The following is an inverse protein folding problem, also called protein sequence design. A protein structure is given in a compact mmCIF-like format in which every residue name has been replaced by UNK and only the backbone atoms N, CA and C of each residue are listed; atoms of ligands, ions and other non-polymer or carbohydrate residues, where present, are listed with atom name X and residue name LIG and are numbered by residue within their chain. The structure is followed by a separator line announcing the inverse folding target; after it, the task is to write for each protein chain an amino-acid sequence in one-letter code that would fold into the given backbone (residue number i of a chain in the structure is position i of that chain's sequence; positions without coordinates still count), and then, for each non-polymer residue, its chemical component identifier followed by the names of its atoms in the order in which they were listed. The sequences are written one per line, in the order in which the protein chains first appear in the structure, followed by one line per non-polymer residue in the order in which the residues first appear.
data_IF_098678423182
#
_entry.id   IF_098678423182
#
_cell.length_a   1.000
_cell.length_b   1.000
_cell.length_c   1.000
_cell.angle_alpha   90.00
_cell.angle_beta   90.00
_cell.angle_gamma   90.00
#
_symmetry.space_group_name_H-M   'P 1'
#
loop_
_entity.id
_entity.type
_entity.pdbx_description
1 polymer ?
#
# COMPACT_ATOMS: atom_id res chain seq x y z
N UNK A 1 -28.42 -17.42 2.09
CA UNK A 1 -27.94 -16.08 1.64
C UNK A 1 -26.25 -15.99 0.94
N UNK A 2 -26.40 -15.47 0.42
CA UNK A 2 -25.79 -15.56 -0.73
C UNK A 2 -24.35 -15.25 -0.54
N UNK A 3 -23.24 -16.85 -0.50
CA UNK A 3 -21.72 -16.56 -0.34
C UNK A 3 -21.45 -15.62 -1.87
N UNK A 4 -21.36 -14.72 -2.05
CA UNK A 4 -20.48 -13.74 -2.56
C UNK A 4 -18.87 -13.44 -2.28
N UNK A 5 -18.64 -14.62 -2.19
CA UNK A 5 -16.82 -14.75 -3.00
C UNK A 5 -16.18 -13.06 -3.25
N UNK A 6 -15.45 -13.30 -1.95
CA UNK A 6 -14.98 -11.93 -1.98
C UNK A 6 -13.88 -11.39 -3.07
N UNK A 7 -14.98 -11.34 -4.31
CA UNK A 7 -13.74 -11.14 -5.30
C UNK A 7 -12.84 -10.21 -5.39
N UNK A 8 -11.64 -10.10 -6.01
CA UNK A 8 -10.57 -8.78 -5.60
C UNK A 8 -10.98 -7.42 -6.21
N UNK A 9 -11.42 -6.16 -5.71
CA UNK A 9 -12.17 -5.58 -6.64
C UNK A 9 -11.26 -3.84 -6.35
N UNK A 10 -10.58 -3.77 -6.88
CA UNK A 10 -9.74 -2.76 -7.36
C UNK A 10 -10.31 -1.25 -7.12
N UNK A 11 -10.28 -0.82 -6.39
CA UNK A 11 -11.55 0.80 -6.17
C UNK A 11 -10.31 1.94 -6.52
N UNK A 12 -10.12 2.66 -7.22
CA UNK A 12 -9.27 3.98 -7.21
C UNK A 12 -10.05 5.59 -6.05
N UNK A 13 -9.82 5.92 -5.45
CA UNK A 13 -10.47 7.13 -4.60
C UNK A 13 -9.51 8.39 -5.42
N UNK A 14 -9.90 9.08 -6.07
CA UNK A 14 -9.62 10.60 -6.21
C UNK A 14 -9.88 11.24 -5.24
N UNK A 15 -9.44 12.46 -4.25
CA UNK A 15 -10.02 13.32 -3.20
C UNK A 15 -9.43 13.99 -3.77
N UNK A 16 -9.79 15.81 -3.79
CA UNK A 16 -9.98 16.24 -4.54
C UNK A 16 -10.67 17.37 -2.65
N UNK A 17 -9.41 17.93 -2.50
CA UNK A 17 -10.15 18.98 -1.04
C UNK A 17 -9.82 20.78 -1.23
N UNK A 18 -10.32 21.73 -1.29
CA UNK A 18 -10.01 22.87 -1.63
C UNK A 18 -9.10 23.39 -0.71
N UNK A 19 -8.85 23.17 0.49
CA UNK A 19 -7.52 23.86 1.18
C UNK A 19 -6.27 22.80 1.34
N UNK A 20 -6.01 21.68 0.38
CA UNK A 20 -4.85 20.95 -0.13
C UNK A 20 -4.45 21.13 -1.04
N UNK A 21 -3.05 20.53 -1.54
CA UNK A 21 -2.54 20.40 -2.67
C UNK A 21 -2.85 19.33 -3.73
N UNK A 22 -3.71 19.65 -4.52
CA UNK A 22 -3.77 18.68 -5.47
C UNK A 22 -3.37 17.83 -5.88
N UNK A 23 -3.32 16.18 -5.45
CA UNK A 23 -2.65 15.32 -5.98
C UNK A 23 -3.47 13.88 -6.25
N UNK A 24 -3.17 13.52 -7.41
CA UNK A 24 -3.44 11.98 -7.38
C UNK A 24 -2.59 10.84 -6.54
N UNK A 25 -3.35 9.78 -5.82
CA UNK A 25 -2.56 8.33 -5.73
C UNK A 25 -3.50 7.17 -5.12
N UNK A 26 -2.67 6.27 -5.50
CA UNK A 26 -3.61 4.94 -4.69
C UNK A 26 -3.62 4.43 -3.88
N UNK A 27 -4.12 4.30 -2.90
CA UNK A 27 -4.18 3.88 -1.73
C UNK A 27 -4.25 2.75 -1.54
N UNK A 28 -4.20 1.76 -0.36
CA UNK A 28 -4.78 0.36 0.20
C UNK A 28 -4.81 0.46 1.42
N UNK A 29 -6.36 0.32 2.24
CA UNK A 29 -6.80 0.06 3.38
C UNK A 29 -7.31 -1.19 3.76
N UNK A 30 -6.49 -1.05 5.16
CA UNK A 30 -7.32 -2.40 6.16
C UNK A 30 -7.76 -1.34 7.29
N UNK A 31 -8.95 -2.17 7.87
CA UNK A 31 -9.09 -1.18 9.30
C UNK A 31 -8.16 -0.73 9.99
N UNK A 32 -7.00 -1.47 10.24
CA UNK A 32 -5.51 -0.47 11.29
C UNK A 32 -4.51 0.43 10.25
N UNK A 33 -4.57 -0.13 9.05
CA UNK A 33 -3.43 0.29 8.05
C UNK A 33 -3.63 1.15 6.65
N UNK A 34 -3.16 2.41 6.83
CA UNK A 34 -3.51 2.88 5.13
C UNK A 34 -2.19 2.84 4.38
N UNK A 35 -2.06 2.65 3.22
CA UNK A 35 -0.59 2.92 2.02
C UNK A 35 -1.10 3.58 1.44
N UNK A 36 -0.58 4.45 0.67
CA UNK A 36 -0.44 5.14 -0.50
C UNK A 36 0.45 6.14 -1.04
N UNK A 37 0.82 5.78 -2.11
CA UNK A 37 1.24 6.33 -2.91
C UNK A 37 1.29 7.43 -3.89
N UNK A 38 1.80 8.50 -4.16
CA UNK A 38 1.02 9.68 -5.13
C UNK A 38 1.93 10.88 -5.52
N UNK A 39 1.19 11.33 -6.47
CA UNK A 39 2.36 13.00 -7.09
C UNK A 39 1.62 13.76 -6.83
N UNK A 40 2.10 14.80 -6.09
CA UNK A 40 1.59 16.11 -5.58
C UNK A 40 1.97 16.74 -7.03
N UNK A 41 1.17 17.71 -7.69
CA UNK A 41 1.32 18.18 -8.75
C UNK A 41 1.82 19.32 -8.64
N UNK A 42 1.21 20.70 -7.29
CA UNK A 42 2.23 21.89 -7.37
C UNK A 42 3.58 21.45 -7.08
N UNK A 43 4.51 21.75 -7.49
CA UNK A 43 5.79 21.22 -7.83
C UNK A 43 6.22 19.55 -7.61
N UNK A 44 6.31 19.21 -8.54
CA UNK A 44 5.77 17.33 -8.95
C UNK A 44 6.73 16.63 -7.99
N UNK A 45 6.28 16.05 -6.93
CA UNK A 45 6.67 15.15 -5.79
C UNK A 45 6.37 14.29 -5.48
N UNK A 46 7.21 13.08 -5.69
CA UNK A 46 6.40 11.91 -5.35
C UNK A 46 6.17 11.49 -3.99
N UNK A 47 5.63 10.84 -3.39
CA UNK A 47 5.30 10.72 -2.05
C UNK A 47 4.61 8.83 -1.57
N UNK A 48 5.45 8.56 -0.33
CA UNK A 48 4.75 7.58 -0.05
C UNK A 48 4.28 7.82 1.21
N UNK A 49 3.08 7.40 1.99
CA UNK A 49 2.53 7.33 3.13
C UNK A 49 2.12 6.00 3.30
N UNK A 50 2.39 5.69 4.81
CA UNK A 50 2.09 4.90 5.95
C UNK A 50 1.22 5.12 7.01
N UNK A 51 -0.14 4.89 7.28
CA UNK A 51 -0.98 5.39 8.03
C UNK A 51 -1.28 4.35 8.94
N UNK A 52 -1.46 4.47 10.63
CA UNK A 52 -2.01 3.90 11.13
C UNK A 52 -2.86 4.70 12.47
N UNK A 53 -3.35 3.96 12.73
CA UNK A 53 -3.86 4.95 14.73
C UNK A 53 -2.56 5.10 15.16
N UNK A 54 -1.55 4.68 15.47
CA UNK A 54 -0.17 4.64 16.00
C UNK A 54 0.46 5.46 15.45
N UNK A 55 0.79 5.40 14.20
CA UNK A 55 1.87 6.19 13.47
C UNK A 55 1.66 6.57 12.14
N UNK A 56 1.50 7.76 11.95
CA UNK A 56 1.87 8.19 10.68
C UNK A 56 3.47 8.48 10.19
N UNK A 57 4.00 7.81 9.00
CA UNK A 57 5.25 8.00 8.16
C UNK A 57 5.28 8.79 6.62
N UNK A 58 5.42 9.72 6.60
CA UNK A 58 5.25 10.58 4.74
C UNK A 58 6.75 10.28 4.54
N UNK A 59 7.37 9.95 4.01
CA UNK A 59 8.15 9.82 2.44
C UNK A 59 7.63 10.52 1.14
N UNK A 60 8.73 11.73 0.70
CA UNK A 60 9.02 12.31 -0.43
C UNK A 60 9.95 12.44 -0.57
N UNK A 61 10.39 12.58 -1.83
CA UNK A 61 11.80 13.54 -2.13
C UNK A 61 12.03 14.83 -2.09
N UNK A 62 13.16 14.86 -1.43
CA UNK A 62 13.42 16.49 -0.33
C UNK A 62 13.83 17.20 -1.53
N UNK A 63 13.64 18.57 -1.29
CA UNK A 63 13.96 19.41 -1.68
C UNK A 63 13.05 20.72 -3.03
N UNK A 64 12.55 20.36 -3.12
CA UNK A 64 11.06 21.00 -3.69
C UNK A 64 11.95 21.31 -5.12
N UNK A 65 12.12 20.39 -6.14
CA UNK A 65 13.36 20.54 -7.11
C UNK A 65 13.50 18.76 -7.33
N UNK A 66 13.84 18.78 -9.02
CA UNK A 66 13.57 17.71 -9.86
C UNK A 66 14.00 16.37 -8.89
N UNK A 67 13.62 15.10 -9.22
CA UNK A 67 13.94 14.14 -8.25
C UNK A 67 15.19 13.56 -9.20
N UNK A 68 16.49 13.15 -8.37
CA UNK A 68 17.72 13.16 -8.20
C UNK A 68 18.02 11.62 -8.54
N UNK A 69 19.57 11.30 -8.71
CA UNK A 69 19.74 9.85 -8.51
C UNK A 69 20.14 9.40 -7.18
N UNK A 70 20.04 10.09 -6.08
CA UNK A 70 19.65 9.98 -4.64
C UNK A 70 18.60 9.20 -4.59
N UNK A 71 17.32 9.87 -4.47
CA UNK A 71 15.95 10.15 -4.55
C UNK A 71 15.47 8.40 -4.99
N UNK A 72 16.15 8.32 -6.32
CA UNK A 72 15.97 6.95 -7.02
C UNK A 72 16.65 5.69 -6.56
N UNK A 73 17.59 5.86 -5.82
CA UNK A 73 17.90 4.96 -4.86
C UNK A 73 17.23 4.63 -3.96
N UNK A 74 17.17 5.77 -2.87
CA UNK A 74 16.54 5.40 -1.93
C UNK A 74 14.97 4.84 -2.01
N UNK A 75 14.51 5.45 -3.32
CA UNK A 75 13.32 4.62 -3.65
C UNK A 75 13.00 2.90 -4.05
N UNK A 76 14.32 2.62 -4.76
CA UNK A 76 14.36 1.48 -4.83
C UNK A 76 14.71 0.93 -3.91
N UNK A 77 15.52 1.13 -2.78
CA UNK A 77 15.80 0.50 -1.96
C UNK A 77 14.59 0.12 -1.05
N UNK A 78 13.61 0.96 -0.62
CA UNK A 78 12.17 0.70 -0.39
C UNK A 78 11.33 -0.07 -0.97
N UNK A 79 10.93 -0.14 -2.18
CA UNK A 79 10.81 -1.22 -2.98
C UNK A 79 11.19 -2.71 -2.98
N UNK A 80 12.67 -2.61 -2.71
CA UNK A 80 13.35 -3.85 -2.93
C UNK A 80 12.96 -5.01 -0.96
N UNK A 81 13.24 -3.76 -0.17
CA UNK A 81 13.08 -3.87 1.21
C UNK A 81 11.03 -4.48 0.84
N UNK A 82 10.46 -3.93 0.68
CA UNK A 82 8.59 -4.26 0.63
C UNK A 82 8.81 -5.77 -0.06
N UNK A 83 9.42 -5.63 -1.47
CA UNK A 83 9.20 -6.96 -1.57
C UNK A 83 9.55 -8.25 -0.83
N UNK A 84 11.05 -8.13 -0.95
CA UNK A 84 11.54 -9.17 0.56
C UNK A 84 10.50 -9.34 1.45
N UNK A 85 9.40 -8.46 2.10
CA UNK A 85 8.69 -8.75 3.12
C UNK A 85 7.60 -9.55 2.54
N UNK A 86 6.98 -9.40 1.23
CA UNK A 86 5.53 -10.01 0.68
C UNK A 86 6.10 -11.11 0.12
N UNK A 87 8.10 -11.38 0.10
CA UNK A 87 7.79 -12.93 -0.58
C UNK A 87 8.05 -13.53 0.86
N UNK A 88 8.77 -13.08 2.19
CA UNK A 88 8.54 -13.92 3.50
C UNK A 88 6.95 -14.04 3.75
N UNK A 89 6.14 -13.25 3.54
CA UNK A 89 4.71 -13.26 3.72
C UNK A 89 4.10 -14.39 3.23
N UNK A 90 4.40 -14.58 2.04
CA UNK A 90 4.24 -15.21 0.88
C UNK A 90 4.11 -16.81 1.47
N UNK A 91 5.55 -17.15 1.76
CA UNK A 91 6.11 -18.00 2.22
C UNK A 91 5.75 -18.80 3.50
N UNK A 92 5.69 -17.67 4.44
CA UNK A 92 4.90 -18.40 5.90
C UNK A 92 3.23 -18.39 5.54
N UNK A 93 2.78 -17.99 4.44
CA UNK A 93 1.16 -18.59 4.34
C UNK A 93 1.00 -19.45 4.00
N UNK A 94 2.01 -20.02 3.10
CA UNK A 94 2.25 -21.45 2.03
C UNK A 94 2.92 -22.24 3.23
N UNK A 95 3.80 -22.69 4.36
CA UNK A 95 4.00 -22.77 5.24
C UNK A 95 2.55 -23.84 6.36
N UNK A 96 1.50 -22.74 6.29
CA UNK A 96 0.34 -23.04 7.09
C UNK A 96 -0.30 -24.56 6.74
N UNK A 97 0.11 -25.35 8.09
CA UNK A 97 -1.18 -26.45 7.56
C UNK A 97 -2.47 -25.91 7.04
N UNK A 98 -2.88 -26.96 5.99
CA UNK A 98 -4.62 -26.70 5.78
C UNK A 98 -5.36 -26.68 6.89
N UNK A 99 -6.12 -26.22 7.49
CA UNK A 99 -7.08 -26.49 8.73
C UNK A 99 -7.89 -27.51 8.48
N UNK A 100 -7.89 -28.45 9.49
CA UNK A 100 -8.74 -29.42 9.00
C UNK A 100 -10.28 -29.28 8.80
N UNK A 101 -11.02 -28.01 8.54
CA UNK A 101 -12.30 -27.40 8.31
C UNK A 101 -12.99 -27.89 7.46
N UNK A 102 -12.01 -28.06 6.32
CA UNK A 102 -12.27 -28.64 4.96
C UNK A 102 -12.70 -30.15 4.93
N UNK A 103 -12.56 -30.54 6.17
CA UNK A 103 -13.41 -32.24 5.41
C UNK A 103 -14.67 -32.81 6.41
N UNK A 104 -15.37 -31.89 6.81
CA UNK A 104 -17.09 -31.79 7.67
C UNK A 104 -17.80 -31.01 7.02
N UNK A 105 -18.21 -31.05 5.56
CA UNK A 105 -19.22 -30.84 4.87
C UNK A 105 -19.49 -32.19 3.86
N UNK A 106 -19.44 -33.33 4.27
CA UNK A 106 -20.11 -34.57 3.37
C UNK A 106 -20.59 -35.61 4.33
N UNK A 107 -21.41 -35.56 5.01
CA UNK A 107 -22.26 -36.46 5.41
C UNK A 107 -24.26 -35.77 5.41
#
# INVERSE_FOLDING_TARGET
MNEHEHTPYTYVTVSLRPEATPHVGVSFHTADLKVRAGLLFDKPRPYLELCSHEAAVHLSTTGAGPVTHADLATARELFTAAARYLADCEQLHAEQPASPDAADTAA
#
